data_IF_163442476718
#
_entry.id   IF_163442476718
#
_cell.length_a   1.000
_cell.length_b   1.000
_cell.length_c   1.000
_cell.angle_alpha   90.00
_cell.angle_beta   90.00
_cell.angle_gamma   90.00
#
_symmetry.space_group_name_H-M   'P 1'
#
loop_
_entity.id
_entity.type
_entity.pdbx_description
1 polymer ?
#
# COMPACT_ATOMS: atom_id res chain seq x y z
N UNK A 1 -44.59 42.69 63.00
CA UNK A 1 -43.86 42.11 61.52
C UNK A 1 -42.76 42.09 61.76
N UNK A 2 -41.79 40.84 61.91
CA UNK A 2 -40.67 40.60 62.29
C UNK A 2 -39.51 40.83 60.64
N UNK A 3 -38.97 42.25 60.12
CA UNK A 3 -38.39 42.39 58.98
C UNK A 3 -37.14 41.10 59.09
N UNK A 4 -36.99 40.33 58.09
CA UNK A 4 -35.97 39.25 57.91
C UNK A 4 -34.66 39.96 57.44
N UNK A 5 -33.90 39.86 58.13
CA UNK A 5 -32.81 40.60 58.05
C UNK A 5 -31.46 39.83 57.17
N UNK A 6 -31.58 39.81 55.90
CA UNK A 6 -31.04 39.19 54.95
C UNK A 6 -29.23 38.98 55.44
N UNK A 7 -29.14 38.22 55.91
CA UNK A 7 -27.29 37.89 56.12
C UNK A 7 -26.69 38.78 54.79
N UNK A 8 -25.52 39.39 54.84
CA UNK A 8 -25.29 40.05 53.72
C UNK A 8 -23.80 38.93 53.28
N UNK A 9 -23.30 38.19 54.52
CA UNK A 9 -22.69 37.07 54.28
C UNK A 9 -23.25 35.94 53.46
N UNK A 10 -24.29 35.84 53.40
CA UNK A 10 -25.04 34.58 52.09
C UNK A 10 -25.09 35.42 51.02
N UNK A 11 -25.85 36.74 50.53
CA UNK A 11 -26.21 37.29 49.61
C UNK A 11 -24.28 37.20 49.03
N UNK A 12 -23.01 37.61 49.71
CA UNK A 12 -21.98 37.18 49.09
C UNK A 12 -21.72 36.24 48.40
N UNK A 13 -21.73 35.16 49.29
CA UNK A 13 -21.98 33.16 48.78
C UNK A 13 -22.30 32.95 47.59
N UNK A 14 -23.32 33.23 47.66
CA UNK A 14 -24.43 32.99 46.46
C UNK A 14 -24.02 33.88 44.79
N UNK A 15 -23.40 35.00 45.05
CA UNK A 15 -22.70 35.57 43.90
C UNK A 15 -21.15 35.58 43.45
N UNK A 16 -20.63 35.18 44.45
CA UNK A 16 -19.39 34.47 44.61
C UNK A 16 -19.61 32.95 43.42
N UNK A 17 -20.11 32.09 43.97
CA UNK A 17 -20.71 30.54 43.57
C UNK A 17 -21.44 30.95 42.22
N UNK A 18 -22.09 31.94 42.26
CA UNK A 18 -22.67 32.20 40.65
C UNK A 18 -21.68 32.87 39.65
N UNK A 19 -20.86 33.51 40.08
CA UNK A 19 -19.88 34.01 39.03
C UNK A 19 -19.03 32.96 38.77
N UNK A 20 -18.53 32.16 39.58
CA UNK A 20 -17.35 31.16 39.30
C UNK A 20 -18.03 30.25 38.74
N UNK A 21 -19.79 30.12 38.52
CA UNK A 21 -20.35 29.18 37.69
C UNK A 21 -19.86 29.68 36.13
N UNK A 22 -20.54 30.93 36.09
CA UNK A 22 -20.16 31.66 35.11
C UNK A 22 -18.80 32.57 34.18
N UNK A 23 -17.97 31.97 35.21
CA UNK A 23 -16.51 31.86 34.89
C UNK A 23 -16.17 30.38 33.93
N UNK A 24 -16.95 29.25 34.79
CA UNK A 24 -16.44 28.11 34.11
C UNK A 24 -17.84 27.70 33.28
N UNK A 25 -18.63 28.13 32.92
CA UNK A 25 -19.34 27.94 31.75
C UNK A 25 -19.19 28.92 30.37
N UNK A 26 -18.52 30.09 30.78
CA UNK A 26 -17.92 31.44 29.79
C UNK A 26 -16.18 30.70 29.30
N UNK A 27 -15.76 29.95 30.53
CA UNK A 27 -14.47 29.24 29.55
C UNK A 27 -15.01 27.81 28.86
N UNK A 28 -14.48 27.99 27.07
CA UNK A 28 -15.34 27.45 26.39
C UNK A 28 -14.05 26.13 26.65
N UNK A 29 -14.50 25.07 26.87
CA UNK A 29 -13.81 23.39 26.99
C UNK A 29 -12.80 23.81 25.87
N UNK A 30 -11.49 23.85 25.96
CA UNK A 30 -10.51 23.87 25.27
C UNK A 30 -10.53 22.74 24.44
N UNK A 31 -11.67 22.23 23.41
CA UNK A 31 -11.43 21.00 22.95
C UNK A 31 -9.72 21.27 22.25
N UNK A 32 -9.42 20.31 23.11
CA UNK A 32 -7.78 19.86 22.07
C UNK A 32 -8.12 19.91 20.50
N UNK A 33 -7.76 20.38 19.93
CA UNK A 33 -7.61 20.11 18.52
C UNK A 33 -6.11 19.76 18.78
N UNK A 34 -5.97 18.30 18.80
CA UNK A 34 -5.07 17.59 18.39
C UNK A 34 -4.45 17.80 16.65
N UNK A 35 -3.23 18.56 16.92
CA UNK A 35 -2.52 18.76 15.61
C UNK A 35 -2.04 17.30 15.39
N UNK A 36 -3.18 16.80 14.62
CA UNK A 36 -2.58 15.80 13.95
C UNK A 36 -1.64 16.07 12.75
N UNK A 37 -0.37 14.87 13.23
CA UNK A 37 0.65 14.96 12.08
C UNK A 37 -0.03 14.81 10.60
N UNK A 38 -0.10 15.29 9.67
CA UNK A 38 -0.53 15.45 7.99
C UNK A 38 0.29 14.96 7.09
N UNK A 39 0.34 14.36 6.42
CA UNK A 39 1.24 13.49 5.04
C UNK A 39 0.45 14.59 4.29
N UNK A 40 1.75 14.60 3.23
CA UNK A 40 0.91 14.93 1.84
C UNK A 40 1.23 13.98 0.96
N UNK A 41 -0.01 13.30 0.09
CA UNK A 41 -0.23 11.99 -0.50
C UNK A 41 0.79 12.27 -1.71
N UNK A 42 0.97 13.38 -2.54
CA UNK A 42 1.91 13.81 -3.28
C UNK A 42 3.32 13.26 -2.73
N UNK A 43 3.95 14.03 -1.75
CA UNK A 43 5.04 13.35 -1.60
C UNK A 43 5.41 12.11 -0.94
N UNK A 44 4.28 10.98 -0.34
CA UNK A 44 3.87 9.79 -0.11
C UNK A 44 3.97 9.01 -1.10
N UNK A 45 3.52 9.44 -2.35
CA UNK A 45 3.51 8.54 -3.99
C UNK A 45 4.75 8.84 -4.13
N UNK A 46 5.87 10.15 -4.18
CA UNK A 46 6.84 10.53 -5.17
C UNK A 46 7.89 9.96 -4.35
N UNK A 47 7.87 9.58 -3.12
CA UNK A 47 8.68 8.62 -2.22
C UNK A 47 8.72 7.05 -2.38
N UNK A 48 7.12 6.47 -2.57
CA UNK A 48 6.81 5.08 -2.86
C UNK A 48 7.66 4.83 -4.12
N UNK A 49 7.25 5.46 -5.33
CA UNK A 49 7.85 5.46 -6.48
C UNK A 49 9.82 5.71 -6.16
N UNK A 50 10.61 6.46 -5.46
CA UNK A 50 11.70 6.12 -5.51
C UNK A 50 12.07 5.05 -4.72
N UNK A 51 11.74 4.48 -3.26
CA UNK A 51 12.10 3.24 -2.43
C UNK A 51 11.73 2.30 -3.65
N UNK A 52 10.42 2.10 -4.34
CA UNK A 52 10.24 0.89 -5.17
C UNK A 52 11.65 1.02 -6.37
N UNK A 53 11.60 1.66 -6.71
CA UNK A 53 12.45 1.97 -7.90
C UNK A 53 13.85 1.02 -7.39
N UNK A 54 14.15 2.27 -6.13
CA UNK A 54 15.56 1.77 -5.72
C UNK A 54 15.98 0.34 -5.10
N UNK A 55 15.01 -0.25 -4.52
CA UNK A 55 14.81 -1.57 -3.83
C UNK A 55 15.13 -2.52 -4.74
N UNK A 56 13.94 -1.90 -6.32
CA UNK A 56 14.26 -3.21 -7.57
C UNK A 56 15.84 -3.22 -8.17
N UNK A 57 16.75 -2.03 -7.87
CA UNK A 57 17.99 -1.38 -8.39
C UNK A 57 18.86 -2.77 -7.80
N UNK A 58 18.24 -2.74 -6.56
CA UNK A 58 19.18 -3.58 -5.73
C UNK A 58 18.60 -5.46 -5.71
N UNK A 59 17.50 -5.40 -6.15
CA UNK A 59 16.97 -6.80 -6.73
C UNK A 59 18.17 -7.05 -7.98
N UNK A 60 18.32 -5.84 -8.78
CA UNK A 60 18.80 -6.61 -10.30
C UNK A 60 20.44 -6.15 -9.62
N UNK A 61 21.32 -5.96 -8.77
CA UNK A 61 22.43 -5.85 -8.71
C UNK A 61 22.65 -7.06 -7.73
N UNK A 62 21.82 -7.74 -6.85
CA UNK A 62 22.63 -8.89 -6.40
C UNK A 62 22.26 -9.75 -7.16
N UNK A 63 20.95 -10.30 -8.15
CA UNK A 63 20.80 -11.06 -9.36
C UNK A 63 22.19 -11.12 -10.17
N UNK A 64 22.71 -10.30 -10.44
CA UNK A 64 23.73 -9.70 -11.58
C UNK A 64 25.21 -10.22 -11.26
N UNK A 65 24.98 -10.35 -9.54
CA UNK A 65 26.62 -10.75 -8.30
C UNK A 65 26.25 -12.35 -8.47
N UNK A 66 25.54 -13.00 -8.99
CA UNK A 66 25.64 -14.24 -9.34
C UNK A 66 25.41 -15.08 -7.67
N UNK A 67 25.46 -14.07 -6.90
CA UNK A 67 24.85 -14.29 -5.22
C UNK A 67 23.51 -14.69 -4.64
N UNK A 68 22.99 -15.39 -5.21
CA UNK A 68 21.77 -15.21 -4.37
C UNK A 68 21.62 -16.52 -3.77
N UNK A 69 21.47 -15.93 -2.55
CA UNK A 69 21.22 -16.69 -1.20
C UNK A 69 20.09 -16.85 -0.86
N UNK A 70 19.22 -18.05 -0.69
CA UNK A 70 18.13 -18.11 -0.59
C UNK A 70 18.07 -19.45 0.50
N UNK A 71 16.76 -19.11 1.70
CA UNK A 71 16.11 -19.95 2.42
C UNK A 71 14.98 -20.31 2.55
N UNK A 72 14.46 -21.31 3.05
CA UNK A 72 12.82 -20.91 3.38
C UNK A 72 12.15 -20.93 4.92
N UNK A 73 11.02 -20.29 4.39
CA UNK A 73 10.35 -19.18 5.63
C UNK A 73 9.43 -20.36 6.30
N UNK A 74 8.70 -20.42 5.86
CA UNK A 74 7.29 -21.25 6.85
C UNK A 74 7.22 -22.95 5.57
N UNK A 75 8.11 -23.20 4.49
CA UNK A 75 8.15 -24.51 4.10
C UNK A 75 8.55 -24.63 2.72
N UNK A 76 9.07 -25.39 2.09
CA UNK A 76 9.74 -25.83 0.67
C UNK A 76 9.08 -24.99 -0.46
N UNK A 77 8.13 -24.20 -0.66
CA UNK A 77 7.42 -23.20 -1.46
C UNK A 77 7.52 -21.85 -1.26
N UNK A 78 7.89 -21.67 0.20
CA UNK A 78 7.82 -20.11 0.87
C UNK A 78 8.85 -19.64 1.36
N UNK A 79 9.60 -18.87 -0.03
CA UNK A 79 11.63 -18.97 -0.05
C UNK A 79 11.41 -17.37 0.14
N UNK A 80 12.32 -16.63 0.46
CA UNK A 80 13.39 -15.70 1.23
C UNK A 80 14.64 -15.75 0.29
N UNK A 81 15.21 -14.68 -0.06
CA UNK A 81 16.37 -14.65 -0.58
C UNK A 81 17.40 -13.15 0.22
N UNK A 82 18.37 -13.46 0.03
CA UNK A 82 19.08 -11.95 0.43
C UNK A 82 18.40 -10.64 -0.03
N UNK A 83 17.47 -10.84 -1.63
CA UNK A 83 17.10 -9.70 -2.52
C UNK A 83 16.17 -9.18 -1.47
N UNK A 84 15.32 -10.12 -1.31
CA UNK A 84 14.01 -9.75 -0.21
C UNK A 84 13.88 -8.78 1.32
N UNK A 85 15.51 -9.35 1.39
CA UNK A 85 15.57 -8.22 2.66
C UNK A 85 16.57 -7.08 2.82
N UNK A 86 17.67 -7.58 1.07
CA UNK A 86 17.40 -5.91 1.14
C UNK A 86 16.90 -5.07 0.40
N UNK A 87 15.93 -5.24 -0.43
CA UNK A 87 14.76 -4.36 -0.99
C UNK A 87 14.14 -4.03 0.22
N UNK A 88 13.77 -4.73 1.23
CA UNK A 88 13.27 -4.79 2.40
C UNK A 88 13.82 -3.58 3.21
N UNK A 89 14.84 -3.22 3.33
CA UNK A 89 15.96 -2.32 4.50
C UNK A 89 15.78 -1.13 3.72
N UNK A 90 15.97 -0.80 2.45
CA UNK A 90 15.84 0.18 1.38
C UNK A 90 14.08 0.72 1.77
N UNK A 91 13.26 0.42 1.23
CA UNK A 91 11.90 0.02 1.45
C UNK A 91 11.08 0.83 2.82
N UNK A 92 11.40 -0.48 3.56
CA UNK A 92 10.94 -0.39 4.89
C UNK A 92 11.48 0.98 5.59
N UNK A 93 12.93 0.91 5.99
CA UNK A 93 13.69 2.31 6.50
C UNK A 93 13.28 3.49 5.84
N UNK A 94 13.66 3.46 4.38
CA UNK A 94 13.15 4.45 3.55
C UNK A 94 12.00 5.30 4.25
N UNK A 95 10.74 4.27 4.08
CA UNK A 95 9.68 5.32 4.24
C UNK A 95 9.21 6.12 5.91
N UNK A 96 9.84 4.53 6.78
CA UNK A 96 9.65 4.75 8.64
C UNK A 96 10.79 6.41 8.48
N UNK A 97 12.00 6.42 7.65
CA UNK A 97 13.44 7.79 7.79
C UNK A 97 12.81 9.42 7.19
N UNK A 98 11.58 8.79 6.18
CA UNK A 98 11.13 10.23 5.38
C UNK A 98 9.52 10.22 6.18
N UNK A 99 9.01 9.41 6.88
CA UNK A 99 7.84 9.73 7.43
C UNK A 99 7.54 8.99 8.90
N UNK A 100 8.23 9.51 9.42
CA UNK A 100 7.93 9.63 11.29
C UNK A 100 6.53 9.00 11.57
N UNK A 101 6.04 7.37 12.21
CA UNK A 101 5.00 7.81 12.78
C UNK A 101 4.18 7.22 11.59
N UNK A 102 4.57 6.95 10.36
CA UNK A 102 3.11 6.22 9.32
C UNK A 102 3.50 4.71 9.41
N UNK A 103 2.45 4.04 9.78
CA UNK A 103 2.35 2.65 9.50
C UNK A 103 2.50 2.38 8.19
N UNK A 104 3.81 1.55 8.36
CA UNK A 104 4.30 0.69 7.51
C UNK A 104 4.23 -0.67 7.58
N UNK A 105 3.48 -1.92 7.23
CA UNK A 105 3.61 -3.15 7.23
C UNK A 105 4.42 -3.99 5.80
N UNK A 106 5.22 -4.70 5.98
CA UNK A 106 6.18 -5.23 5.23
C UNK A 106 6.16 -6.75 5.34
N UNK A 107 6.20 -7.73 4.39
CA UNK A 107 6.49 -8.69 4.02
C UNK A 107 7.44 -9.59 4.49
N UNK A 108 8.75 -8.45 5.02
CA UNK A 108 9.99 -9.24 5.72
C UNK A 108 10.08 -8.33 7.21
N UNK A 109 9.31 -7.95 7.64
CA UNK A 109 9.34 -6.95 8.90
C UNK A 109 9.99 -8.18 10.22
N UNK A 110 9.91 -9.09 9.80
CA UNK A 110 10.33 -10.24 11.40
C UNK A 110 11.95 -10.44 10.57
N UNK A 111 12.68 -9.41 9.84
CA UNK A 111 13.82 -9.84 9.06
C UNK A 111 14.70 -9.26 10.69
N UNK A 112 16.04 -9.55 10.84
CA UNK A 112 16.73 -8.90 11.09
C UNK A 112 16.83 -8.22 10.73
N UNK A 113 17.41 -6.23 11.65
CA UNK A 113 17.82 -5.01 10.72
C UNK A 113 18.61 -5.02 10.38
N UNK A 114 19.61 -4.72 9.30
CA UNK A 114 20.87 -4.95 8.84
C UNK A 114 21.64 -3.71 9.42
N UNK A 115 22.96 -4.26 10.42
CA UNK A 115 23.80 -3.16 11.17
C UNK A 115 24.55 -2.24 10.20
N UNK A 116 23.98 -2.10 9.22
CA UNK A 116 25.33 -1.47 8.75
C UNK A 116 24.95 0.27 8.14
N UNK A 117 24.01 0.58 9.24
CA UNK A 117 24.09 2.27 9.47
C UNK A 117 23.48 3.46 8.65
N UNK A 118 23.23 3.38 7.45
CA UNK A 118 23.10 4.28 6.29
C UNK A 118 21.39 3.81 5.74
N UNK A 119 20.63 4.27 6.60
CA UNK A 119 19.36 4.82 5.78
C UNK A 119 19.45 5.34 4.41
N UNK A 120 18.82 4.76 3.40
CA UNK A 120 17.83 5.09 2.20
C UNK A 120 17.00 6.55 2.33
N UNK A 121 16.97 7.25 2.09
CA UNK A 121 16.49 8.43 2.54
C UNK A 121 15.41 8.62 1.18
N UNK A 122 14.32 8.57 0.76
CA UNK A 122 13.42 8.77 -0.75
C UNK A 122 13.79 9.79 -1.23
N UNK A 123 13.41 10.76 -2.67
CA UNK A 123 13.25 11.97 -2.74
C UNK A 123 11.39 12.21 -2.79
N UNK A 124 10.96 13.09 -1.97
CA UNK A 124 9.73 13.54 -1.84
C UNK A 124 8.97 14.23 -2.77
N UNK A 125 9.60 14.74 -3.99
CA UNK A 125 9.44 15.10 -5.32
C UNK A 125 9.74 14.54 -6.49
N UNK A 126 8.60 14.82 -7.61
CA UNK A 126 9.24 13.88 -8.63
C UNK A 126 8.33 14.94 -10.17
N UNK A 127 8.99 15.22 -10.56
CA UNK A 127 8.85 16.42 -12.10
C UNK A 127 7.96 15.42 -12.83
N UNK A 128 7.90 14.01 -13.06
CA UNK A 128 7.01 13.85 -13.90
C UNK A 128 5.20 13.65 -12.69
N UNK A 129 5.50 13.48 -12.00
CA UNK A 129 4.31 13.39 -10.91
C UNK A 129 3.15 15.16 -10.95
N UNK A 130 4.78 15.80 -10.98
CA UNK A 130 4.09 17.32 -10.96
C UNK A 130 3.17 17.70 -11.74
N UNK A 131 3.62 17.34 -13.00
CA UNK A 131 3.12 17.57 -13.77
C UNK A 131 1.72 16.94 -14.42
N UNK A 132 1.37 16.03 -14.14
CA UNK A 132 0.44 14.94 -14.10
C UNK A 132 -0.88 15.20 -12.94
N UNK A 133 -0.50 15.66 -11.59
CA UNK A 133 -1.38 15.91 -10.73
C UNK A 133 -1.26 17.02 -10.00
N UNK A 134 -2.61 17.89 -10.57
CA UNK A 134 -2.96 18.92 -10.32
C UNK A 134 -3.22 19.26 -8.75
N UNK A 135 -4.01 18.47 -7.93
CA UNK A 135 -4.31 18.54 -6.09
C UNK A 135 -2.90 17.94 -5.47
N UNK A 136 -3.22 18.15 -4.56
CA UNK A 136 -2.78 17.45 -3.00
C UNK A 136 -3.53 17.45 -2.50
N UNK A 137 -3.34 16.25 -1.37
CA UNK A 137 -4.03 15.95 -0.19
C UNK A 137 -3.25 15.95 0.87
N UNK A 138 -3.56 16.68 1.50
CA UNK A 138 -3.04 15.92 3.39
C UNK A 138 -4.21 15.22 4.01
N UNK A 139 -3.54 14.41 4.65
CA UNK A 139 -3.96 13.62 5.45
C UNK A 139 -3.43 12.97 6.96
N UNK A 140 -4.62 12.96 7.72
CA UNK A 140 -4.01 12.92 9.08
C UNK A 140 -3.15 11.39 9.00
N UNK A 141 -2.21 11.20 9.68
CA UNK A 141 -1.02 9.93 9.39
C UNK A 141 -1.28 9.12 10.34
N UNK A 142 -2.04 9.02 11.04
CA UNK A 142 -2.89 8.14 12.06
C UNK A 142 -4.29 7.47 11.44
N UNK A 143 -4.52 8.21 10.05
CA UNK A 143 -5.57 7.42 8.84
C UNK A 143 -4.97 6.58 7.94
N UNK A 144 -3.71 6.84 8.00
CA UNK A 144 -2.68 5.99 6.66
C UNK A 144 -1.95 4.75 7.11
N UNK A 145 -2.07 3.81 6.31
CA UNK A 145 -1.34 2.21 6.71
C UNK A 145 -0.72 2.06 4.65
N UNK A 146 0.66 1.63 5.38
CA UNK A 146 1.29 1.36 3.92
C UNK A 146 1.91 0.00 4.23
N UNK A 147 1.50 -0.34 2.90
CA UNK A 147 2.32 -2.13 2.42
C UNK A 147 2.71 -2.03 2.00
N UNK A 148 3.90 -2.77 1.96
CA UNK A 148 5.17 -3.23 0.88
C UNK A 148 5.03 -4.59 0.43
N UNK A 149 5.58 -4.83 -0.49
CA UNK A 149 6.19 -6.02 -0.82
C UNK A 149 7.26 -6.07 -1.15
N UNK A 150 8.69 -6.21 -0.80
CA UNK A 150 9.52 -5.98 -1.24
C UNK A 150 10.20 -6.72 -2.46
N UNK A 151 9.54 -7.49 -2.74
CA UNK A 151 10.05 -8.92 -3.37
C UNK A 151 9.04 -9.36 -3.64
N UNK A 152 7.77 -9.29 -4.49
CA UNK A 152 6.86 -9.96 -5.56
C UNK A 152 7.43 -11.13 -5.97
N UNK A 153 7.50 -12.45 -6.41
CA UNK A 153 7.63 -13.38 -7.39
C UNK A 153 8.93 -13.95 -6.71
N UNK A 154 9.67 -13.98 -5.56
CA UNK A 154 10.46 -14.93 -5.02
C UNK A 154 10.92 -16.06 -5.42
N UNK A 155 10.01 -17.10 -5.59
CA UNK A 155 10.33 -18.01 -6.42
C UNK A 155 10.64 -17.90 -7.58
N UNK A 156 9.93 -17.34 -8.81
CA UNK A 156 10.17 -16.88 -10.48
C UNK A 156 11.93 -16.12 -10.34
N UNK A 157 11.78 -14.91 -8.88
CA UNK A 157 13.44 -14.73 -8.99
C UNK A 157 14.43 -15.43 -8.69
N UNK A 158 14.23 -16.75 -8.00
CA UNK A 158 15.33 -17.57 -7.70
C UNK A 158 15.33 -18.84 -9.38
N UNK A 159 13.95 -18.69 -10.34
CA UNK A 159 14.51 -19.63 -11.04
C UNK A 159 15.10 -18.55 -12.44
N UNK A 160 15.21 -17.46 -11.93
CA UNK A 160 15.72 -16.84 -12.68
C UNK A 160 14.34 -16.42 -13.75
N UNK A 161 13.17 -16.60 -13.72
CA UNK A 161 11.97 -15.50 -14.62
C UNK A 161 11.59 -14.09 -14.42
N UNK A 162 12.49 -13.71 -14.19
CA UNK A 162 13.14 -12.10 -13.95
C UNK A 162 11.76 -11.08 -14.48
N UNK A 163 10.99 -11.34 -15.74
CA UNK A 163 10.07 -10.87 -15.83
C UNK A 163 8.98 -10.99 -14.85
N UNK A 164 8.23 -11.42 -14.13
CA UNK A 164 7.50 -11.34 -13.37
C UNK A 164 8.32 -10.96 -11.80
N UNK A 165 9.02 -10.21 -11.67
CA UNK A 165 9.39 -9.60 -10.38
C UNK A 165 8.91 -8.30 -10.31
N UNK A 166 8.02 -8.03 -9.18
CA UNK A 166 7.76 -6.53 -8.91
C UNK A 166 8.60 -6.56 -7.42
N UNK A 167 8.62 -4.66 -7.02
CA UNK A 167 8.45 -4.24 -5.82
C UNK A 167 7.19 -3.52 -5.52
N UNK A 168 6.33 -3.53 -4.39
CA UNK A 168 4.90 -2.48 -4.25
C UNK A 168 5.24 -1.96 -3.15
N UNK A 169 4.56 -0.94 -3.29
CA UNK A 169 3.51 -0.11 -2.03
C UNK A 169 2.87 0.11 -2.62
N UNK A 170 1.61 -0.07 -1.46
CA UNK A 170 0.37 0.33 -1.46
C UNK A 170 -0.17 0.87 -0.41
N UNK A 171 -0.70 2.27 -0.78
CA UNK A 171 -1.54 2.99 0.07
C UNK A 171 -3.12 3.24 1.17
N UNK A 172 -3.39 2.63 1.98
CA UNK A 172 -4.93 2.64 2.73
C UNK A 172 -5.45 3.73 3.70
N UNK A 173 -6.26 4.09 3.19
CA UNK A 173 -6.56 5.31 4.00
C UNK A 173 -8.09 4.65 4.77
N UNK A 174 -8.07 4.21 5.48
CA UNK A 174 -9.45 4.25 7.04
C UNK A 174 -9.25 2.33 6.25
N UNK A 175 -8.47 2.02 5.97
CA UNK A 175 -8.73 0.66 5.55
C UNK A 175 -9.07 0.13 3.71
N UNK A 176 -9.44 1.66 3.23
CA UNK A 176 -9.51 1.45 1.95
C UNK A 176 -8.29 1.61 1.01
N UNK A 177 -7.48 0.59 0.37
CA UNK A 177 -7.05 1.12 -1.00
C UNK A 177 -7.30 2.09 -1.67
N UNK A 178 -5.92 3.05 -1.44
CA UNK A 178 -6.55 4.08 -2.66
C UNK A 178 -5.46 4.86 -3.63
N UNK A 179 -4.04 4.10 -3.48
CA UNK A 179 -3.35 4.42 -3.96
C UNK A 179 -1.95 3.15 -4.41
N UNK A 180 -1.25 2.82 -5.11
CA UNK A 180 -0.01 2.20 -5.24
C UNK A 180 0.91 2.52 -6.53
N UNK A 181 2.20 1.66 -6.31
CA UNK A 181 3.25 1.54 -6.82
C UNK A 181 3.46 0.17 -7.39
N UNK A 182 3.60 -0.48 -8.84
CA UNK A 182 4.49 -1.40 -8.99
C UNK A 182 5.43 -1.10 -9.52
N UNK A 183 6.57 -1.68 -9.44
CA UNK A 183 8.22 -1.42 -10.17
C UNK A 183 8.32 -3.04 -10.55
N UNK A 184 8.70 -2.90 -11.96
CA UNK A 184 9.76 -3.92 -12.81
C UNK A 184 10.66 -3.69 -12.37
N UNK A 185 11.73 -4.43 -11.73
CA UNK A 185 13.02 -4.21 -11.97
C UNK A 185 14.37 -4.25 -12.81
N UNK A 186 14.01 -5.54 -13.73
CA UNK A 186 14.29 -5.88 -14.72
C UNK A 186 14.16 -4.87 -16.11
N UNK A 187 12.91 -4.50 -16.05
CA UNK A 187 12.29 -3.89 -17.49
C UNK A 187 12.72 -2.10 -17.15
N UNK A 188 12.55 -1.40 -15.67
CA UNK A 188 12.73 -0.23 -15.53
C UNK A 188 11.25 0.24 -15.21
N UNK A 189 9.93 -0.69 -15.56
CA UNK A 189 8.94 0.13 -15.87
C UNK A 189 8.32 0.05 -14.94
N UNK A 190 7.93 1.30 -14.27
CA UNK A 190 7.31 1.85 -12.80
C UNK A 190 5.76 2.16 -12.82
N UNK A 191 4.83 2.10 -12.75
CA UNK A 191 3.23 1.92 -12.95
C UNK A 191 3.06 2.60 -11.42
N UNK A 192 1.98 3.15 -11.53
CA UNK A 192 1.33 3.93 -10.16
C UNK A 192 -0.22 4.26 -10.46
N UNK A 193 -0.75 4.78 -9.69
CA UNK A 193 -2.34 5.19 -9.69
C UNK A 193 -2.60 5.80 -8.14
N UNK A 194 -3.36 6.80 -8.11
CA UNK A 194 -3.78 6.97 -7.03
C UNK A 194 -5.48 7.39 -7.50
N UNK A 195 -5.98 6.83 -6.83
CA UNK A 195 -7.96 7.32 -7.06
C UNK A 195 -8.28 8.60 -6.63
N UNK A 196 -8.88 8.89 -8.12
CA UNK A 196 -9.03 10.27 -8.12
C UNK A 196 -8.25 11.35 -8.35
N UNK A 197 -6.74 10.90 -8.61
CA UNK A 197 -6.37 12.39 -8.64
C UNK A 197 -5.22 12.20 -9.97
N UNK A 198 -4.86 10.68 -10.61
CA UNK A 198 -4.54 9.97 -11.63
C UNK A 198 -3.86 9.17 -11.53
N UNK A 199 -2.98 8.35 -12.81
CA UNK A 199 -1.98 7.31 -12.79
C UNK A 199 -1.30 7.93 -14.15
N UNK A 200 -0.49 6.58 -14.40
CA UNK A 200 0.61 6.56 -15.23
C UNK A 200 0.31 5.63 -16.11
N UNK A 201 -0.88 4.83 -15.75
CA UNK A 201 -1.44 3.22 -16.74
C UNK A 201 -1.15 3.54 -18.46
N UNK A 202 -0.58 2.99 -19.19
CA UNK A 202 -0.95 2.54 -20.37
C UNK A 202 -1.49 1.68 -20.96
N UNK A 203 -3.02 1.74 -21.09
CA UNK A 203 -4.28 1.20 -20.95
C UNK A 203 -4.08 0.60 -22.13
N UNK A 204 -3.84 -0.84 -22.63
CA UNK A 204 -4.09 -1.51 -23.92
C UNK A 204 -5.15 -3.13 -23.63
N UNK A 205 -6.16 -2.81 -22.26
CA UNK A 205 -6.77 -4.05 -21.61
C UNK A 205 -7.46 -4.54 -23.13
N UNK A 206 -8.12 -3.33 -24.14
CA UNK A 206 -9.03 -3.79 -25.27
C UNK A 206 -8.05 -4.99 -26.03
N UNK A 207 -6.88 -4.67 -26.42
CA UNK A 207 -5.95 -6.08 -27.36
C UNK A 207 -5.92 -7.26 -26.33
N UNK A 208 -6.87 -7.10 -25.09
CA UNK A 208 -6.65 -8.80 -24.40
C UNK A 208 -7.57 -10.09 -25.47
N UNK A 209 -6.92 -11.34 -24.91
CA UNK A 209 -7.85 -12.38 -25.78
C UNK A 209 -9.11 -12.22 -25.10
N UNK A 210 -9.99 -12.78 -25.68
CA UNK A 210 -11.37 -12.87 -25.48
C UNK A 210 -11.52 -14.37 -24.49
N UNK A 211 -12.38 -14.05 -23.15
CA UNK A 211 -12.67 -15.10 -22.56
C UNK A 211 -11.08 -15.74 -21.48
N UNK A 212 -10.77 -14.30 -21.52
CA UNK A 212 -8.78 -15.07 -20.92
C UNK A 212 -8.41 -14.28 -19.35
N UNK A 213 -7.42 -15.42 -18.63
CA UNK A 213 -7.50 -15.19 -17.55
C UNK A 213 -6.40 -15.36 -16.94
N UNK A 214 -5.80 -14.33 -16.46
CA UNK A 214 -4.23 -14.76 -15.68
C UNK A 214 -4.57 -15.44 -14.52
N UNK A 215 -4.00 -16.68 -14.25
CA UNK A 215 -3.55 -17.21 -13.22
C UNK A 215 -2.18 -17.57 -12.36
N UNK A 216 -1.81 -17.66 -10.77
CA UNK A 216 -0.55 -18.20 -10.76
C UNK A 216 0.45 -19.28 -11.07
N UNK A 217 0.98 -19.20 -11.30
CA UNK A 217 2.25 -20.15 -12.15
C UNK A 217 2.33 -21.01 -11.05
N UNK A 218 2.95 -20.59 -10.29
CA UNK A 218 3.50 -21.27 -8.43
C UNK A 218 2.52 -21.73 -7.64
N UNK A 219 1.76 -20.91 -7.82
CA UNK A 219 0.43 -21.63 -6.48
C UNK A 219 -0.90 -21.27 -7.51
N UNK A 220 -0.90 -22.37 -8.51
CA UNK A 220 -2.28 -22.64 -8.88
C UNK A 220 -3.83 -23.01 -8.54
N UNK A 221 -3.38 -23.56 -7.24
CA UNK A 221 -4.01 -24.24 -6.23
C UNK A 221 -5.37 -24.32 -7.00
N UNK A 222 -6.76 -24.16 -6.95
CA UNK A 222 -7.61 -24.50 -7.86
C UNK A 222 -8.25 -23.57 -8.73
N UNK A 223 -6.80 -22.46 -9.68
CA UNK A 223 -7.37 -21.24 -9.98
C UNK A 223 -8.26 -21.60 -11.35
N UNK A 224 -7.06 -22.38 -11.75
CA UNK A 224 -7.14 -23.11 -13.39
C UNK A 224 -8.97 -23.62 -13.72
N UNK A 225 -9.19 -25.02 -12.67
CA UNK A 225 -10.34 -25.14 -12.90
C UNK A 225 -11.40 -24.41 -12.53
N UNK A 226 -11.07 -23.47 -11.08
CA UNK A 226 -12.32 -22.17 -11.18
C UNK A 226 -12.65 -21.77 -12.47
N UNK A 227 -11.53 -21.61 -13.30
CA UNK A 227 -11.74 -20.08 -14.22
C UNK A 227 -12.34 -21.30 -15.56
N UNK A 228 -11.84 -22.44 -15.66
CA UNK A 228 -12.44 -23.02 -16.32
C UNK A 228 -14.19 -23.20 -16.61
N UNK A 229 -14.41 -23.46 -15.14
CA UNK A 229 -15.87 -23.89 -14.63
C UNK A 229 -17.02 -22.56 -15.25
N UNK A 230 -16.58 -21.57 -14.66
CA UNK A 230 -17.15 -20.39 -14.53
C UNK A 230 -16.91 -20.00 -15.85
N UNK A 231 -15.80 -19.27 -16.70
CA UNK A 231 -15.67 -19.38 -17.98
C UNK A 231 -16.28 -19.95 -19.19
N UNK A 232 -16.44 -21.32 -18.83
CA UNK A 232 -16.28 -22.15 -20.20
C UNK A 232 -14.73 -23.28 -20.39
N UNK A 233 -14.74 -24.15 -21.00
CA UNK A 233 -13.84 -25.14 -21.24
C UNK A 233 -12.94 -24.45 -22.19
N UNK A 234 -13.49 -23.86 -23.06
CA UNK A 234 -12.56 -22.64 -24.10
C UNK A 234 -11.84 -21.72 -23.45
N UNK A 235 -12.19 -21.07 -21.56
CA UNK A 235 -11.74 -19.97 -21.23
C UNK A 235 -9.70 -20.33 -21.74
N UNK A 236 -9.20 -19.37 -22.03
CA UNK A 236 -7.66 -18.97 -22.02
C UNK A 236 -7.15 -18.45 -20.78
N UNK A 237 -6.27 -19.94 -20.50
CA UNK A 237 -5.80 -19.86 -18.78
C UNK A 237 -3.91 -19.18 -19.50
N UNK A 238 -4.06 -17.95 -18.70
CA UNK A 238 -2.77 -17.54 -18.95
C UNK A 238 -1.64 -17.69 -17.85
N UNK A 239 -0.39 -18.53 -16.99
CA UNK A 239 0.27 -18.84 -15.98
C UNK A 239 1.02 -17.94 -16.31
N UNK A 240 1.45 -17.23 -14.96
CA UNK A 240 2.73 -16.10 -14.50
C UNK A 240 2.88 -16.14 -13.07
N UNK A 241 3.91 -15.76 -13.10
CA UNK A 241 4.49 -15.14 -11.50
C UNK A 241 3.98 -13.85 -11.11
N UNK A 242 4.27 -13.89 -10.03
CA UNK A 242 4.12 -12.54 -9.39
C UNK A 242 2.55 -11.98 -9.72
N UNK A 243 2.11 -11.75 -8.23
CA UNK A 243 0.68 -10.56 -7.75
C UNK A 243 0.85 -9.28 -8.56
N UNK A 244 1.90 -8.52 -8.77
CA UNK A 244 2.03 -7.15 -9.02
C UNK A 244 2.26 -7.53 -10.66
N UNK A 245 2.86 -8.14 -11.33
CA UNK A 245 2.83 -8.97 -12.75
C UNK A 245 1.58 -8.64 -13.31
N UNK A 246 0.95 -9.88 -12.74
CA UNK A 246 -0.49 -10.45 -13.50
C UNK A 246 -1.42 -9.26 -13.38
N UNK A 247 -1.40 -8.67 -11.94
CA UNK A 247 -2.50 -7.09 -12.29
C UNK A 247 -2.53 -6.30 -13.65
N UNK A 248 -1.19 -5.74 -13.51
CA UNK A 248 -0.42 -4.99 -14.52
C UNK A 248 -0.58 -5.24 -15.65
N UNK A 249 -0.53 -6.59 -15.92
CA UNK A 249 -0.77 -7.24 -17.50
C UNK A 249 -2.32 -7.52 -17.79
N UNK A 250 -3.51 -7.26 -17.47
CA UNK A 250 -4.76 -6.86 -17.59
C UNK A 250 -4.24 -5.91 -18.43
N UNK A 251 -3.70 -4.98 -17.93
CA UNK A 251 -3.58 -3.16 -18.39
C UNK A 251 -2.65 -3.16 -20.13
N UNK A 252 -2.07 -4.34 -19.84
CA UNK A 252 -0.98 -4.16 -20.90
C UNK A 252 -1.81 -5.24 -22.10
N UNK A 253 -2.85 -5.71 -21.90
CA UNK A 253 -3.62 -6.43 -22.82
C UNK A 253 -3.38 -7.92 -23.24
N UNK A 254 -2.60 -8.39 -21.88
CA UNK A 254 -2.44 -9.81 -22.13
C UNK A 254 -3.70 -10.39 -21.69
N UNK A 255 -4.59 -10.01 -20.50
CA UNK A 255 -5.67 -11.08 -20.19
C UNK A 255 -6.65 -10.08 -19.70
N UNK A 256 -7.88 -10.59 -19.62
CA UNK A 256 -9.11 -10.18 -19.38
C UNK A 256 -9.77 -9.76 -17.88
N UNK A 257 -8.64 -10.53 -17.25
CA UNK A 257 -8.79 -10.82 -16.11
C UNK A 257 -7.73 -11.36 -14.85
N UNK A 258 -7.71 -11.27 -13.45
CA UNK A 258 -6.83 -11.86 -12.76
C UNK A 258 -7.36 -12.58 -11.62
N UNK A 259 -7.30 -14.14 -11.87
CA UNK A 259 -8.33 -15.03 -10.70
C UNK A 259 -6.63 -15.86 -9.92
N UNK A 260 -7.23 -15.35 -8.19
CA UNK A 260 -6.14 -16.07 -7.15
C UNK A 260 -7.22 -16.90 -6.74
N UNK A 261 -6.98 -18.39 -5.93
CA UNK A 261 -7.64 -18.80 -5.70
C UNK A 261 -6.78 -19.54 -4.63
N UNK A 262 -6.32 -18.94 -3.70
CA UNK A 262 -4.85 -19.51 -2.62
C UNK A 262 -4.92 -18.48 -1.47
N UNK A 263 -3.96 -18.82 -0.62
CA UNK A 263 -3.33 -17.78 -0.17
C UNK A 263 -2.85 -16.90 -0.46
N UNK A 264 -2.92 -15.17 0.05
CA UNK A 264 -2.68 -14.14 -0.63
C UNK A 264 -3.23 -13.30 0.80
N UNK A 265 -1.50 -12.27 0.75
CA UNK A 265 -1.98 -11.41 1.77
C UNK A 265 -1.75 -9.95 1.56
N UNK A 266 -1.88 -8.72 1.90
CA UNK A 266 -2.44 -7.64 2.19
C UNK A 266 -1.25 -6.51 1.10
N UNK A 267 -0.21 -6.75 1.72
CA UNK A 267 1.03 -6.56 0.51
C UNK A 267 1.00 -6.81 -0.62
N UNK A 268 0.88 -8.46 -1.17
CA UNK A 268 0.62 -8.82 -2.52
C UNK A 268 -0.15 -8.23 -3.37
N UNK A 269 -1.05 -7.16 -2.87
CA UNK A 269 -2.60 -6.72 -3.21
C UNK A 269 -2.73 -5.41 -3.01
N UNK A 270 -2.92 -4.76 -1.61
CA UNK A 270 -3.31 -3.02 -1.58
C UNK A 270 -2.35 -2.34 -2.56
N UNK A 271 -1.78 -2.27 -3.72
CA UNK A 271 -0.76 -1.42 -4.66
C UNK A 271 -1.83 -1.90 -5.69
N UNK A 272 -1.75 -3.38 -6.10
CA UNK A 272 -2.47 -3.20 -7.47
C UNK A 272 -4.14 -2.99 -7.05
N UNK A 273 -5.16 -3.13 -5.93
CA UNK A 273 -6.60 -2.33 -5.78
C UNK A 273 -6.30 -0.55 -5.84
N UNK A 274 -5.27 -0.31 -5.91
CA UNK A 274 -4.86 1.36 -5.62
C UNK A 274 -4.83 1.75 -6.98
N UNK A 275 -3.83 0.96 -7.47
CA UNK A 275 -3.87 1.55 -8.77
C UNK A 275 -5.13 0.37 -9.97
N UNK A 276 -5.70 -0.35 -9.72
CA UNK A 276 -6.96 -0.40 -10.42
C UNK A 276 -8.06 0.98 -9.92
N UNK A 277 -7.98 1.39 -8.94
CA UNK A 277 -8.98 2.56 -8.49
C UNK A 277 -8.86 3.34 -9.13
N UNK A 278 -7.45 3.55 -9.64
CA UNK A 278 -7.28 4.99 -9.91
C UNK A 278 -8.22 4.88 -11.70
N UNK A 279 -8.30 4.02 -12.07
CA UNK A 279 -8.70 3.33 -13.82
C UNK A 279 -10.37 4.16 -13.56
N UNK A 280 -11.02 3.99 -12.69
CA UNK A 280 -12.47 4.60 -12.49
C UNK A 280 -13.62 3.42 -13.36
N UNK A 281 -12.58 1.98 -14.01
CA UNK A 281 -13.54 1.21 -14.82
C UNK A 281 -13.39 -0.06 -13.77
N UNK A 282 -12.04 -0.58 -13.38
CA UNK A 282 -11.72 -1.65 -12.88
C UNK A 282 -12.50 -2.23 -11.53
N UNK A 283 -12.46 -3.75 -11.45
CA UNK A 283 -12.74 -3.76 -9.99
C UNK A 283 -12.07 -5.04 -9.70
N UNK A 284 -11.77 -4.52 -8.55
CA UNK A 284 -11.13 -5.59 -7.51
C UNK A 284 -12.31 -6.03 -5.92
N UNK A 285 -12.25 -7.65 -5.66
CA UNK A 285 -12.59 -7.97 -4.67
C UNK A 285 -12.26 -9.27 -4.24
N UNK A 286 -12.52 -9.77 -2.98
CA UNK A 286 -12.42 -10.89 -2.30
C UNK A 286 -13.44 -11.95 -3.59
N UNK A 287 -13.25 -13.44 -3.14
CA UNK A 287 -14.16 -14.57 -3.84
C UNK A 287 -15.35 -14.14 -4.05
N UNK A 288 -15.51 -13.48 -2.94
CA UNK A 288 -17.36 -13.24 -2.48
C UNK A 288 -17.69 -12.03 -3.10
N UNK A 289 -17.21 -10.82 -3.91
CA UNK A 289 -17.18 -10.13 -4.57
C UNK A 289 -17.22 -9.11 -3.36
N UNK A 290 -16.97 -9.14 -1.50
CA UNK A 290 -16.75 -7.79 -1.13
C UNK A 290 -15.13 -7.26 -0.95
N UNK A 291 -15.49 -5.85 -0.76
CA UNK A 291 -13.76 -5.30 -0.55
C UNK A 291 -13.12 -5.68 0.31
N UNK A 292 -11.89 -5.66 0.07
CA UNK A 292 -10.68 -5.47 1.06
C UNK A 292 -9.89 -5.24 2.05
N UNK A 293 -10.17 -5.35 3.41
CA UNK A 293 -9.93 -4.26 4.63
C UNK A 293 -8.64 -4.80 5.08
N UNK A 294 -7.61 -3.06 4.87
CA UNK A 294 -6.59 -2.78 4.82
C UNK A 294 -6.09 -2.24 5.98
N UNK A 295 -7.03 -2.07 7.20
CA UNK A 295 -6.25 -1.53 8.43
C UNK A 295 -5.87 -2.70 8.97
N UNK A 296 -4.66 -1.87 9.86
CA UNK A 296 -3.79 -2.99 10.94
C UNK A 296 -3.43 -2.35 12.18
#
# INVERSE_FOLDING_TARGET
>A
MKKSEKNPIFTLIVFVFSFWLLLHWIHPKHQKISDHETISMKELLAAAIDIAEEGGRELVRIKKSGRLKTSEKTGKNDLVTAGDHASHDIMYYGLKGAFPGLAVISEEEDAPQNPSGSVFLPKLTNKKLERILVSDELLPIEDLTVWIDPLDATKEYTEGLTEYVTTMVGFAVDGEAVGGVVHFPFTGETVWGWKEHGNNILDQSENAPRNSVLVSRSHTGQAEEQSKKHLGPNAKIIKAGGAGYKAISIFHGRGEGYFHSGKIKKWDICAIEGIIKSTCYGKFTNLKGQTIDYRF
#
